data_IF_183364252939
#
_entry.id   IF_183364252939
#
_cell.length_a   1.000
_cell.length_b   1.000
_cell.length_c   1.000
_cell.angle_alpha   90.00
_cell.angle_beta   90.00
_cell.angle_gamma   90.00
#
_symmetry.space_group_name_H-M   'P 1'
#
loop_
_entity.id
_entity.type
_entity.pdbx_description
1 polymer ?
#
# COMPACT_ATOMS: atom_id res chain seq x y z
N UNK A 1 14.48 -4.31 -16.16
CA UNK A 1 13.46 -5.52 -15.73
C UNK A 1 13.06 -5.72 -14.41
N UNK A 2 12.84 -5.28 -13.69
CA UNK A 2 13.42 -6.10 -12.01
C UNK A 2 12.26 -7.54 -11.59
N UNK A 3 12.40 -8.10 -10.77
CA UNK A 3 11.81 -9.14 -9.94
C UNK A 3 10.15 -7.94 -9.82
N UNK A 4 9.80 -7.36 -9.44
CA UNK A 4 9.24 -6.58 -8.49
C UNK A 4 8.23 -6.15 -9.68
N UNK A 5 8.43 -6.09 -11.19
CA UNK A 5 7.70 -5.63 -12.63
C UNK A 5 6.21 -7.30 -12.53
N UNK A 6 6.95 -8.38 -12.77
CA UNK A 6 6.48 -9.25 -12.98
C UNK A 6 5.10 -9.53 -11.52
N UNK A 7 5.86 -9.18 -10.53
CA UNK A 7 4.70 -9.45 -8.97
C UNK A 7 3.91 -8.66 -8.85
N UNK A 8 4.01 -7.25 -9.24
CA UNK A 8 2.94 -6.45 -9.52
C UNK A 8 1.80 -6.51 -10.70
N UNK A 9 2.47 -7.07 -11.83
CA UNK A 9 1.34 -7.40 -12.85
C UNK A 9 0.50 -8.55 -12.48
N UNK A 10 1.35 -9.47 -11.68
CA UNK A 10 0.47 -10.29 -11.35
C UNK A 10 -0.65 -10.39 -9.86
N UNK A 11 -0.60 -9.23 -9.08
CA UNK A 11 -1.21 -8.67 -7.79
C UNK A 11 -2.35 -7.52 -9.07
N UNK A 12 -2.07 -7.05 -9.27
CA UNK A 12 -2.96 -6.63 -10.97
C UNK A 12 -4.03 -7.42 -11.65
N UNK A 13 -3.50 -8.14 -12.24
CA UNK A 13 -4.38 -9.19 -12.71
C UNK A 13 -4.93 -10.07 -11.82
N UNK A 14 -4.49 -10.37 -10.40
CA UNK A 14 -5.29 -11.20 -9.40
C UNK A 14 -6.95 -10.27 -8.71
N UNK A 15 -6.32 -8.75 -8.76
CA UNK A 15 -7.58 -8.10 -8.85
C UNK A 15 -8.57 -7.99 -9.48
N UNK A 16 -7.95 -7.69 -10.88
CA UNK A 16 -8.73 -7.71 -11.83
C UNK A 16 -9.99 -8.86 -11.98
N UNK A 17 -9.43 -9.93 -11.79
CA UNK A 17 -10.38 -11.18 -12.08
C UNK A 17 -10.97 -11.49 -11.08
N UNK A 18 -10.84 -11.28 -9.65
CA UNK A 18 -11.51 -11.04 -8.24
C UNK A 18 -12.11 -9.99 -7.60
N UNK A 19 -11.49 -8.51 -8.11
CA UNK A 19 -11.69 -7.76 -6.52
C UNK A 19 -10.47 -7.92 -5.75
N UNK A 20 -10.49 -7.61 -4.18
CA UNK A 20 -10.02 -7.71 -3.21
C UNK A 20 -10.72 -8.70 -2.48
N UNK A 21 -11.59 -9.74 -3.04
CA UNK A 21 -12.10 -10.86 -2.03
C UNK A 21 -10.77 -11.73 -1.90
N UNK A 22 -10.46 -12.43 -1.14
CA UNK A 22 -9.22 -13.17 -0.69
C UNK A 22 -7.57 -12.43 -0.65
N UNK A 23 -7.81 -11.31 -0.72
CA UNK A 23 -6.78 -10.42 -0.32
C UNK A 23 -6.21 -10.23 0.89
N UNK A 24 -5.41 -10.44 1.53
CA UNK A 24 -4.92 -10.34 2.70
C UNK A 24 -4.72 -8.03 2.77
N UNK A 25 -4.75 -7.99 4.54
CA UNK A 25 -4.78 -6.63 4.35
C UNK A 25 -3.26 -6.01 4.03
N UNK A 26 -2.38 -6.75 4.10
CA UNK A 26 -0.96 -6.50 3.20
C UNK A 26 -0.87 -6.55 2.04
N UNK A 27 -1.70 -7.16 1.88
CA UNK A 27 -1.85 -7.24 0.04
C UNK A 27 -2.66 -5.81 -0.87
N UNK A 28 -3.47 -5.93 0.09
CA UNK A 28 -4.71 -4.64 -0.09
C UNK A 28 -3.67 -3.31 -0.39
N UNK A 29 -2.63 -3.36 0.61
CA UNK A 29 -1.64 -2.28 0.79
C UNK A 29 -0.50 -1.94 -0.03
N UNK A 30 -0.09 -3.68 -0.31
CA UNK A 30 1.14 -3.35 -1.50
C UNK A 30 0.43 -2.88 -3.00
N UNK A 31 -0.92 -3.68 -3.29
CA UNK A 31 -1.73 -3.23 -4.52
C UNK A 31 -1.67 -1.49 -4.27
N UNK A 32 -2.22 -0.86 -3.55
CA UNK A 32 -2.31 0.25 -3.28
C UNK A 32 -0.87 0.98 -3.62
N UNK A 33 0.41 0.77 -2.86
CA UNK A 33 1.36 1.39 -3.09
C UNK A 33 2.31 1.23 -4.40
N UNK A 34 1.50 0.33 -4.95
CA UNK A 34 1.94 0.05 -6.40
C UNK A 34 2.05 1.61 -7.28
N UNK A 35 0.82 2.48 -7.04
CA UNK A 35 0.39 3.29 -7.46
C UNK A 35 1.05 4.23 -6.81
N UNK A 36 1.46 4.62 -5.93
CA UNK A 36 2.50 5.65 -5.04
C UNK A 36 4.20 5.36 -5.34
N UNK A 37 4.39 4.33 -4.95
CA UNK A 37 6.03 4.01 -5.36
C UNK A 37 5.98 2.83 -5.83
N UNK A 38 6.81 3.77 -7.21
CA UNK A 38 7.28 2.89 -8.57
C UNK A 38 7.98 1.41 -8.13
N UNK A 39 8.84 1.83 -7.49
CA UNK A 39 10.68 0.97 -8.05
C UNK A 39 10.94 -0.04 -6.36
N UNK A 40 10.24 0.46 -5.29
CA UNK A 40 10.17 -0.20 -4.11
C UNK A 40 9.63 -1.30 -3.57
N UNK A 41 9.76 -2.30 -3.23
CA UNK A 41 9.48 -3.30 -2.91
C UNK A 41 8.36 -2.45 -1.90
N UNK A 42 7.08 -2.81 -2.46
CA UNK A 42 6.11 -2.27 -1.82
C UNK A 42 5.09 -3.33 0.00
N UNK A 43 5.59 -4.82 -0.67
CA UNK A 43 5.33 -5.77 0.11
C UNK A 43 5.38 -5.61 1.86
N UNK A 44 7.75 -5.00 1.69
CA UNK A 44 8.14 -4.88 2.83
C UNK A 44 7.61 -3.73 3.45
N UNK A 45 7.14 -2.59 2.68
CA UNK A 45 6.34 -1.21 3.29
C UNK A 45 5.09 -1.35 4.06
N UNK A 46 4.08 -2.28 2.94
CA UNK A 46 2.85 -2.70 4.03
C UNK A 46 2.76 -3.62 4.82
N UNK A 47 4.37 -4.57 5.62
CA UNK A 47 3.87 -5.00 6.49
C UNK A 47 4.27 -4.15 7.75
N UNK A 48 5.30 -2.83 6.76
CA UNK A 48 6.21 -1.49 8.12
C UNK A 48 5.06 -1.15 8.83
N UNK A 49 3.67 -0.31 7.84
CA UNK A 49 2.55 0.21 7.67
C UNK A 49 1.67 -0.99 8.66
N UNK A 50 1.52 -2.11 8.72
CA UNK A 50 0.10 -2.71 9.51
C UNK A 50 0.80 -2.92 10.82
N UNK A 51 2.54 -3.26 10.84
CA UNK A 51 2.94 -3.16 11.77
C UNK A 51 2.91 -2.18 13.23
N UNK A 52 3.12 -0.97 12.56
CA UNK A 52 3.56 0.21 13.33
C UNK A 52 1.56 0.36 13.79
N UNK A 53 0.58 0.40 12.88
CA UNK A 53 -0.49 1.31 13.31
C UNK A 53 -1.45 -0.33 13.11
N UNK A 54 -1.59 -1.17 13.44
CA UNK A 54 -1.90 -2.27 13.26
C UNK A 54 -3.26 -2.61 12.85
N UNK A 55 -3.65 -1.89 12.33
CA UNK A 55 -4.79 -2.48 11.24
C UNK A 55 -4.37 -1.71 9.85
N UNK A 56 -5.35 -2.47 9.09
CA UNK A 56 -5.50 -1.56 7.95
C UNK A 56 -6.68 -0.01 7.74
N UNK A 57 -7.66 -0.53 8.90
CA UNK A 57 -8.19 0.82 8.72
C UNK A 57 -7.78 2.14 9.59
N UNK A 58 -6.66 1.56 10.62
CA UNK A 58 -5.71 2.54 11.34
C UNK A 58 -4.58 3.12 10.68
N UNK A 59 -3.93 2.64 9.45
CA UNK A 59 -3.44 2.90 8.49
C UNK A 59 -4.14 4.16 7.65
N UNK A 60 -5.28 3.94 7.59
CA UNK A 60 -6.08 5.34 6.21
C UNK A 60 -6.39 6.08 7.41
N UNK A 61 -6.54 5.98 8.52
CA UNK A 61 -6.83 7.01 9.97
C UNK A 61 -5.56 7.35 10.33
N UNK A 62 -4.43 7.31 9.95
CA UNK A 62 -3.41 7.74 10.50
C UNK A 62 -3.01 9.19 10.07
N UNK A 63 -2.14 10.12 11.23
CA UNK A 63 -1.93 11.38 10.64
C UNK A 63 -0.68 11.16 9.44
N UNK A 64 -1.11 12.23 8.32
CA UNK A 64 0.53 12.54 7.44
C UNK A 64 1.52 12.51 7.85
N UNK A 65 1.56 13.09 9.28
CA UNK A 65 3.04 13.33 9.90
C UNK A 65 3.71 11.38 9.89
N UNK A 66 2.67 10.54 10.84
CA UNK A 66 3.00 9.58 11.15
C UNK A 66 3.37 8.35 10.19
N UNK A 67 2.64 8.74 8.95
CA UNK A 67 2.33 8.02 7.65
C UNK A 67 3.55 8.29 7.10
N UNK A 68 4.00 9.28 7.05
CA UNK A 68 5.42 9.72 6.16
C UNK A 68 6.39 9.31 6.78
N UNK A 69 6.47 9.35 7.97
CA UNK A 69 7.51 8.25 8.94
C UNK A 69 7.80 7.07 8.76
N UNK A 70 7.35 6.43 7.88
CA UNK A 70 7.51 5.27 7.92
C UNK A 70 8.76 4.40 6.74
N UNK A 71 9.62 3.88 6.93
CA UNK A 71 10.48 3.80 6.35
C UNK A 71 9.95 3.24 4.86
N UNK A 72 10.32 4.29 3.73
CA UNK A 72 9.92 3.66 2.56
C UNK A 72 9.08 4.53 1.47
N UNK A 73 8.14 5.10 2.73
CA UNK A 73 6.90 5.60 2.24
C UNK A 73 6.97 6.75 2.07
N UNK A 74 7.76 7.74 2.52
CA UNK A 74 7.97 9.59 2.34
C UNK A 74 6.46 10.19 1.84
N UNK A 75 6.18 11.20 1.72
CA UNK A 75 5.62 12.77 1.63
C UNK A 75 4.44 11.80 0.62
N UNK A 76 4.83 11.10 -0.46
CA UNK A 76 4.44 11.04 -1.86
C UNK A 76 3.38 10.58 -1.35
N UNK A 77 3.93 9.09 -1.21
CA UNK A 77 2.23 7.91 -0.73
C UNK A 77 1.70 8.53 0.53
N UNK A 78 2.29 9.06 1.80
CA UNK A 78 1.39 9.73 2.85
C UNK A 78 0.31 10.11 2.41
N UNK A 79 0.64 10.81 1.52
CA UNK A 79 -0.40 11.96 0.80
C UNK A 79 -1.40 11.14 0.10
N UNK A 80 -1.39 10.13 -0.61
CA UNK A 80 -1.72 9.06 -1.79
C UNK A 80 -2.88 8.16 -0.42
N UNK A 81 -2.46 8.18 0.74
CA UNK A 81 -2.96 7.09 1.27
C UNK A 81 -4.11 7.68 2.52
N UNK A 82 -3.34 9.33 2.63
CA UNK A 82 -4.53 9.80 3.35
C UNK A 82 -5.62 10.23 2.57
N UNK A 83 -5.33 10.28 1.26
CA UNK A 83 -5.92 11.12 -0.02
C UNK A 83 -7.12 10.12 0.05
N UNK A 84 -6.92 8.68 -0.07
CA UNK A 84 -7.95 7.58 -0.27
C UNK A 84 -9.46 7.69 0.35
N UNK A 85 -9.45 7.86 1.48
CA UNK A 85 -10.35 7.33 2.49
C UNK A 85 -11.52 8.86 2.74
N UNK A 86 -11.22 10.04 1.94
CA UNK A 86 -11.63 11.48 1.39
C UNK A 86 -12.41 11.29 0.16
N UNK A 87 -12.18 10.46 -0.58
CA UNK A 87 -12.74 10.52 -2.09
C UNK A 87 -14.18 9.90 -2.09
N UNK A 88 -14.49 9.08 -1.24
CA UNK A 88 -15.61 8.24 -0.92
C UNK A 88 -16.71 9.23 -0.21
#
# INVERSE_FOLDING_TARGET
MGLHDGHRARKKEQFRRQGLDGFADHEVLELLLYYAIPRKDTNEIAHRLLQKFGSLQNVFSAPLEELAKVDGVGESAALFLTLLPQVQ
#
